data_IF_923919165539
#
_entry.id   IF_923919165539
#
_cell.length_a   1.000
_cell.length_b   1.000
_cell.length_c   1.000
_cell.angle_alpha   90.00
_cell.angle_beta   90.00
_cell.angle_gamma   90.00
#
_symmetry.space_group_name_H-M   'P 1'
#
loop_
_entity.id
_entity.type
_entity.pdbx_description
1 polymer ?
#
# COMPACT_ATOMS: atom_id res chain seq x y z
N UNK A 1 -7.79 8.00 37.26
CA UNK A 1 -6.98 7.81 37.59
C UNK A 1 -6.53 9.16 39.07
N UNK A 2 -5.61 8.71 40.26
CA UNK A 2 -5.25 9.61 41.08
C UNK A 2 -4.38 10.86 41.16
N UNK A 3 -4.65 11.71 41.27
CA UNK A 3 -4.68 13.17 41.11
C UNK A 3 -3.16 13.92 41.63
N UNK A 4 -2.29 13.01 41.87
CA UNK A 4 -0.74 13.15 42.10
C UNK A 4 0.05 13.18 40.96
N UNK A 5 -0.54 12.22 40.17
CA UNK A 5 0.61 11.97 38.87
C UNK A 5 0.79 12.86 37.93
N UNK A 6 -1.26 13.41 37.86
CA UNK A 6 -1.15 14.43 36.77
C UNK A 6 -0.17 15.81 36.96
N UNK A 7 0.43 16.07 37.98
CA UNK A 7 0.80 17.43 38.67
C UNK A 7 1.99 17.27 38.31
N UNK A 8 2.60 16.01 38.05
CA UNK A 8 4.52 16.05 38.11
C UNK A 8 4.58 16.20 36.30
N UNK A 9 3.89 15.52 35.39
CA UNK A 9 3.84 15.79 34.20
C UNK A 9 3.58 17.05 33.67
N UNK A 10 2.22 17.89 34.03
CA UNK A 10 2.07 19.05 34.00
C UNK A 10 3.61 20.10 33.87
N UNK A 11 4.28 20.14 35.60
CA UNK A 11 5.97 20.31 35.61
C UNK A 11 6.92 20.32 35.07
N UNK A 12 6.58 19.32 33.86
CA UNK A 12 7.79 18.45 32.85
C UNK A 12 7.60 19.20 32.03
N UNK A 13 6.21 19.98 31.63
CA UNK A 13 6.55 20.52 29.94
C UNK A 13 6.39 19.38 28.64
N UNK A 14 5.96 17.90 29.66
CA UNK A 14 5.66 16.63 28.59
C UNK A 14 3.84 17.33 28.06
N UNK A 15 3.96 16.38 26.76
CA UNK A 15 2.91 16.69 26.34
C UNK A 15 1.90 15.64 27.01
N UNK A 16 0.88 15.62 27.81
CA UNK A 16 -0.10 14.71 28.49
C UNK A 16 -0.69 14.27 27.46
N UNK A 17 -0.34 13.02 27.56
CA UNK A 17 -1.31 12.38 26.11
C UNK A 17 -2.34 11.64 27.17
N UNK A 18 -3.34 11.96 26.89
CA UNK A 18 -4.69 11.46 28.00
C UNK A 18 -5.42 10.59 26.94
N UNK A 19 -5.00 9.10 27.16
CA UNK A 19 -5.75 8.18 27.43
C UNK A 19 -6.26 7.50 25.68
N UNK A 20 -5.94 6.77 24.95
CA UNK A 20 -6.40 4.91 24.42
C UNK A 20 -8.30 5.63 24.58
N UNK A 21 -8.62 5.25 23.57
CA UNK A 21 -9.92 5.24 23.21
C UNK A 21 -11.02 4.95 24.56
N UNK A 22 -12.06 5.98 24.27
CA UNK A 22 -13.12 5.65 25.12
C UNK A 22 -14.53 5.43 23.71
N UNK A 23 -14.46 6.51 23.45
CA UNK A 23 -15.75 6.71 22.35
C UNK A 23 -15.26 7.02 20.94
N UNK A 24 -15.47 6.91 19.51
CA UNK A 24 -15.53 6.94 18.22
C UNK A 24 -16.10 8.69 18.40
N UNK A 25 -15.50 9.54 17.73
CA UNK A 25 -15.80 10.66 17.52
C UNK A 25 -16.86 10.23 15.89
N UNK A 26 -17.74 10.56 15.52
CA UNK A 26 -18.32 10.19 14.19
C UNK A 26 -17.25 11.34 13.21
N UNK A 27 -16.75 12.03 13.76
CA UNK A 27 -15.92 13.23 12.14
C UNK A 27 -14.29 13.20 13.19
N UNK A 28 -13.94 11.96 13.64
CA UNK A 28 -12.44 11.91 13.21
C UNK A 28 -11.79 11.10 11.93
N UNK A 29 -11.40 12.13 11.59
CA UNK A 29 -10.31 11.93 9.53
C UNK A 29 -9.49 10.24 10.21
N UNK A 30 -10.25 10.04 9.11
CA UNK A 30 -9.29 8.38 9.20
C UNK A 30 -8.25 8.48 9.31
N UNK A 31 -7.43 8.02 9.64
CA UNK A 31 -6.13 7.47 10.45
C UNK A 31 -5.61 7.23 8.41
N UNK A 32 -4.87 8.49 7.36
CA UNK A 32 -4.07 7.64 6.10
C UNK A 32 -4.03 6.46 6.26
N UNK A 33 -4.73 5.67 5.95
CA UNK A 33 -4.68 4.38 5.13
C UNK A 33 -2.98 4.08 5.04
N UNK A 34 -2.49 3.41 5.54
CA UNK A 34 -0.75 3.07 5.62
C UNK A 34 -0.63 2.77 4.56
N UNK A 35 -0.20 3.46 3.53
CA UNK A 35 0.48 3.16 2.24
C UNK A 35 1.14 2.00 2.12
N UNK A 36 0.62 0.99 1.33
CA UNK A 36 1.97 -0.50 1.08
C UNK A 36 3.00 0.24 0.84
N UNK A 37 4.29 -0.15 0.87
CA UNK A 37 5.08 -0.32 0.21
C UNK A 37 5.23 -0.70 -1.61
N UNK A 38 4.63 -1.68 -1.23
CA UNK A 38 4.04 -2.44 -2.73
C UNK A 38 2.71 -2.21 -2.75
N UNK A 39 1.75 -2.03 -3.92
CA UNK A 39 0.40 -2.16 -4.22
C UNK A 39 0.45 -2.55 -5.46
N UNK A 40 -0.45 -3.87 -5.77
CA UNK A 40 -0.37 -4.48 -6.86
C UNK A 40 -2.11 -4.14 -7.39
N UNK A 41 -2.34 -3.89 -8.55
CA UNK A 41 -3.95 -3.48 -8.60
C UNK A 41 -4.51 -4.29 -9.60
N UNK A 42 -5.55 -4.92 -9.73
CA UNK A 42 -6.00 -5.71 -10.27
C UNK A 42 -7.40 -5.07 -11.47
N UNK A 43 -7.47 -5.61 -12.77
CA UNK A 43 -8.22 -5.04 -13.19
C UNK A 43 -9.66 -5.65 -12.45
N UNK A 44 -11.18 -5.10 -13.31
CA UNK A 44 -12.35 -5.36 -12.13
C UNK A 44 -12.95 -6.80 -12.36
N UNK A 45 -12.74 -7.34 -11.41
CA UNK A 45 -13.12 -8.86 -11.62
C UNK A 45 -12.25 -9.55 -11.72
N UNK A 46 -10.97 -9.42 -11.89
CA UNK A 46 -9.81 -9.93 -12.13
C UNK A 46 -9.01 -10.33 -10.90
N UNK A 47 -8.57 -11.51 -11.53
CA UNK A 47 -7.27 -12.02 -9.85
C UNK A 47 -5.84 -11.88 -10.57
N UNK A 48 -5.41 -12.05 -9.90
CA UNK A 48 -3.74 -12.32 -9.79
C UNK A 48 -3.83 -13.91 -10.21
N UNK A 49 -3.19 -14.53 -10.43
CA UNK A 49 -2.96 -16.31 -10.82
C UNK A 49 -1.73 -15.64 -9.78
N UNK A 50 -2.01 -17.31 -8.29
CA UNK A 50 -1.66 -17.26 -7.13
C UNK A 50 0.18 -17.17 -7.31
N UNK A 51 0.69 -18.50 -8.65
CA UNK A 51 2.29 -18.44 -8.92
C UNK A 51 2.22 -17.33 -9.01
N UNK A 52 1.86 -16.13 -10.06
CA UNK A 52 2.58 -14.94 -10.36
C UNK A 52 2.91 -13.97 -9.14
N UNK A 53 1.66 -13.85 -8.11
CA UNK A 53 1.76 -13.46 -6.68
C UNK A 53 2.88 -14.05 -5.81
N UNK A 54 3.58 -15.22 -6.26
CA UNK A 54 4.43 -15.55 -4.82
C UNK A 54 5.31 -15.52 -5.83
N UNK A 55 5.50 -15.30 -7.00
CA UNK A 55 6.94 -15.11 -8.17
C UNK A 55 7.32 -13.68 -8.11
N UNK A 56 6.62 -12.86 -7.80
CA UNK A 56 6.65 -11.49 -7.22
C UNK A 56 7.08 -11.02 -5.83
N UNK A 57 6.55 -11.23 -5.37
CA UNK A 57 6.77 -11.45 -3.52
C UNK A 57 8.42 -12.05 -3.52
N UNK A 58 8.74 -13.23 -4.38
CA UNK A 58 9.92 -13.57 -4.10
C UNK A 58 10.91 -12.16 -4.79
N UNK A 59 10.44 -11.70 -5.97
CA UNK A 59 10.82 -10.63 -6.86
C UNK A 59 11.11 -9.89 -5.89
N UNK A 60 10.90 -9.22 -4.53
CA UNK A 60 10.15 -8.00 -4.02
C UNK A 60 11.21 -8.23 -2.92
N UNK A 61 12.31 -9.57 -2.70
CA UNK A 61 12.99 -9.83 -1.67
C UNK A 61 11.48 -10.26 -0.17
N UNK A 62 10.86 -11.02 -0.66
CA UNK A 62 9.73 -11.63 0.29
C UNK A 62 8.82 -10.13 1.15
N UNK A 63 8.46 -9.24 0.35
CA UNK A 63 7.87 -8.03 0.78
C UNK A 63 6.61 -8.13 0.32
N UNK A 64 5.52 -8.59 0.86
CA UNK A 64 3.86 -9.24 0.52
C UNK A 64 3.45 -7.83 0.10
N UNK A 65 2.96 -7.94 -1.37
CA UNK A 65 2.37 -6.57 -1.92
C UNK A 65 1.00 -6.75 -1.28
N UNK A 66 0.60 -5.95 -1.22
CA UNK A 66 -1.17 -5.43 -1.07
C UNK A 66 -2.10 -5.77 -2.36
N UNK A 67 -2.63 -5.90 -2.60
CA UNK A 67 -3.82 -6.58 -4.02
C UNK A 67 -4.88 -5.58 -3.74
N UNK A 68 -5.22 -4.71 -4.69
CA UNK A 68 -6.40 -4.02 -4.54
C UNK A 68 -7.24 -4.30 -6.03
N UNK A 69 -8.14 -4.56 -6.07
CA UNK A 69 -9.27 -4.11 -6.96
C UNK A 69 -9.03 -2.77 -8.22
N UNK A 70 -9.27 -2.65 -9.15
CA UNK A 70 -9.26 -1.44 -10.04
C UNK A 70 -10.23 -0.37 -8.70
N UNK A 71 -11.45 -0.93 -9.31
CA UNK A 71 -13.32 -0.66 -8.90
C UNK A 71 -12.40 -0.35 -7.39
N UNK A 72 -12.03 -0.39 -5.99
CA UNK A 72 -11.70 -0.44 -4.57
C UNK A 72 -10.82 0.65 -5.21
N UNK A 73 -9.90 0.66 -5.80
CA UNK A 73 -8.61 1.63 -5.82
C UNK A 73 -9.21 2.53 -6.14
N UNK A 74 -9.86 3.31 -7.45
CA UNK A 74 -10.47 4.12 -7.64
C UNK A 74 -11.58 4.98 -6.63
N UNK A 75 -12.11 3.57 -6.18
CA UNK A 75 -12.74 4.51 -5.18
C UNK A 75 -12.31 4.76 -4.01
N UNK A 76 -11.00 4.37 -3.58
CA UNK A 76 -10.78 4.87 -2.51
C UNK A 76 -9.73 6.49 -2.88
N UNK A 77 -9.82 7.36 -3.75
CA UNK A 77 -9.44 8.17 -4.28
C UNK A 77 -7.64 8.24 -5.02
N UNK A 78 -7.46 6.86 -5.06
CA UNK A 78 -6.22 6.20 -6.12
C UNK A 78 -4.77 6.50 -4.80
N UNK A 79 -4.93 5.82 -4.10
CA UNK A 79 -3.87 5.80 -3.38
C UNK A 79 -2.38 5.01 -3.65
N UNK A 80 -1.59 5.92 -3.71
CA UNK A 80 -0.45 5.98 -3.92
C UNK A 80 0.43 5.06 -2.96
N UNK A 81 1.85 3.82 -3.58
CA UNK A 81 2.30 3.43 -3.03
C UNK A 81 3.85 3.93 -3.85
N UNK A 82 4.95 3.40 -2.85
CA UNK A 82 6.45 3.42 -3.36
C UNK A 82 6.35 2.63 -4.87
N UNK A 83 5.95 1.22 -4.72
CA UNK A 83 6.18 0.87 -5.87
C UNK A 83 4.47 0.44 -6.57
N UNK A 84 3.90 0.97 -7.47
CA UNK A 84 2.34 0.28 -7.93
C UNK A 84 2.56 -0.63 -9.56
N UNK A 85 2.33 -1.68 -9.09
CA UNK A 85 2.33 -2.57 -10.59
C UNK A 85 0.31 -2.68 -11.22
N UNK A 86 -0.05 -2.28 -12.03
CA UNK A 86 -0.98 -3.11 -12.85
C UNK A 86 -0.92 -3.86 -13.65
N UNK A 87 -2.08 -4.56 -13.51
CA UNK A 87 -2.26 -6.15 -14.38
C UNK A 87 -4.09 -5.51 -14.62
N UNK A 88 -4.35 -6.04 -16.05
CA UNK A 88 -5.59 -6.13 -16.79
C UNK A 88 -6.07 -5.14 -16.64
N UNK A 89 -5.70 -3.93 -16.38
CA UNK A 89 -6.30 -2.87 -16.21
C UNK A 89 -6.99 -2.03 -17.30
N UNK A 90 -8.23 -1.62 -17.13
CA UNK A 90 -9.30 -1.17 -18.04
C UNK A 90 -9.23 0.40 -18.22
N UNK A 91 -8.60 1.24 -17.55
CA UNK A 91 -7.72 2.36 -17.63
C UNK A 91 -6.65 2.23 -17.80
N UNK A 92 -5.80 2.57 -18.60
CA UNK A 92 -4.03 2.87 -18.40
C UNK A 92 -4.09 4.29 -17.08
N UNK A 93 -2.94 3.96 -16.25
CA UNK A 93 -2.75 5.23 -14.95
C UNK A 93 -1.25 5.36 -14.89
N UNK A 94 -1.12 6.69 -14.98
CA UNK A 94 -0.21 7.43 -15.20
C UNK A 94 0.87 7.28 -14.20
N UNK A 95 0.30 6.70 -12.89
CA UNK A 95 0.83 6.44 -11.79
C UNK A 95 1.73 5.51 -11.31
N UNK A 96 1.54 4.52 -12.37
CA UNK A 96 2.41 2.98 -11.75
C UNK A 96 3.32 2.84 -12.50
N UNK A 97 4.51 2.57 -11.58
CA UNK A 97 5.46 2.05 -11.88
C UNK A 97 5.86 0.87 -13.44
N UNK A 98 4.58 -0.18 -13.79
CA UNK A 98 4.57 -0.79 -15.09
C UNK A 98 3.20 -1.37 -15.10
N UNK A 99 2.33 -1.40 -16.10
CA UNK A 99 1.38 -2.02 -16.37
C UNK A 99 1.02 -3.59 -17.31
N UNK A 100 0.53 -4.32 -17.67
CA UNK A 100 0.43 -4.99 -18.59
C UNK A 100 -0.85 -6.13 -18.37
N UNK A 101 -1.56 -6.75 -19.60
CA UNK A 101 -2.61 -7.03 -19.54
C UNK A 101 -1.84 -9.16 -19.26
N UNK A 102 -2.87 -10.03 -18.22
CA UNK A 102 -2.09 -11.23 -18.21
C UNK A 102 -3.00 -12.30 -19.58
N UNK A 103 -2.52 -13.29 -20.21
CA UNK A 103 -0.92 -13.83 -19.99
C UNK A 103 0.29 -12.24 -20.13
N UNK A 104 0.99 -12.51 -19.66
CA UNK A 104 1.88 -11.54 -19.99
C UNK A 104 3.12 -12.49 -21.32
N UNK A 105 3.63 -11.26 -22.19
CA UNK A 105 4.57 -12.00 -23.20
C UNK A 105 6.02 -11.80 -22.73
N UNK A 106 6.72 -13.00 -23.47
CA UNK A 106 8.31 -12.81 -23.18
C UNK A 106 8.92 -11.38 -22.95
N UNK A 107 8.39 -10.70 -23.58
CA UNK A 107 8.95 -8.87 -23.40
C UNK A 107 8.15 -8.67 -22.48
N UNK A 108 7.01 -8.88 -22.25
CA UNK A 108 6.34 -8.15 -20.95
C UNK A 108 7.28 -8.49 -19.86
N UNK A 109 7.66 -9.94 -19.67
CA UNK A 109 8.11 -10.52 -17.98
C UNK A 109 9.17 -10.05 -18.40
N UNK A 110 10.31 -9.90 -19.30
CA UNK A 110 11.45 -9.26 -19.50
C UNK A 110 11.78 -7.56 -18.48
N UNK A 111 10.44 -6.57 -19.16
CA UNK A 111 10.25 -5.82 -18.70
C UNK A 111 10.47 -5.25 -17.16
N UNK A 112 9.21 -5.84 -16.78
CA UNK A 112 8.59 -6.35 -15.27
C UNK A 112 9.74 -6.76 -14.33
N UNK A 113 10.46 -7.49 -14.88
CA UNK A 113 11.83 -7.83 -14.32
C UNK A 113 12.81 -6.85 -13.85
N UNK A 114 13.00 -6.35 -15.28
CA UNK A 114 13.82 -4.98 -15.26
C UNK A 114 13.50 -3.73 -14.62
N UNK A 115 12.30 -3.64 -14.34
CA UNK A 115 11.43 -2.41 -13.27
C UNK A 115 11.75 -3.09 -12.03
N UNK A 116 11.52 -4.69 -11.45
CA UNK A 116 11.68 -4.84 -10.10
C UNK A 116 13.51 -4.81 -9.73
N UNK A 117 14.13 -5.01 -10.79
CA UNK A 117 15.52 -4.83 -10.60
C UNK A 117 15.86 -3.33 -10.21
N UNK A 118 15.19 -2.37 -10.82
CA UNK A 118 15.62 -0.80 -10.38
C UNK A 118 15.29 -0.29 -9.29
N UNK A 119 13.55 -1.26 -8.81
CA UNK A 119 13.43 -0.75 -7.48
C UNK A 119 13.86 -1.12 -6.81
N UNK A 120 14.88 -2.70 -6.71
CA UNK A 120 15.62 -3.24 -5.70
C UNK A 120 16.92 -2.59 -4.88
N UNK A 121 17.16 -1.22 -6.47
CA UNK A 121 18.71 -0.75 -5.95
C UNK A 121 18.60 0.47 -5.54
N UNK A 122 17.67 1.05 -5.25
CA UNK A 122 17.70 2.19 -4.37
C UNK A 122 17.68 1.49 -2.95
N UNK A 123 19.11 2.61 -2.16
CA UNK A 123 19.25 2.28 -0.97
C UNK A 123 18.56 2.58 0.30
#
# INVERSE_FOLDING_TARGET
MKPLQSRLWRFMGLPVWQCTHGERLPYAPEPPSPVADVLLITGQGQRLPERLFDDLTLALNGVRPLVQDETAWLAAGRPGARVMLGFNLTTPADDLAWQASLPLTASQKRELWSRLCSLNSVP
#
